data_IF_023539836425
#
_entry.id   IF_023539836425
#
_cell.length_a   1.000
_cell.length_b   1.000
_cell.length_c   1.000
_cell.angle_alpha   90.00
_cell.angle_beta   90.00
_cell.angle_gamma   90.00
#
_symmetry.space_group_name_H-M   'P 1'
#
loop_
_entity.id
_entity.type
_entity.pdbx_description
1 polymer ?
#
# COMPACT_ATOMS: atom_id res chain seq x y z
N UNK A 1 -21.29 -12.72 -11.84
CA UNK A 1 -21.13 -11.50 -10.62
C UNK A 1 -22.91 -11.10 -10.50
N UNK A 2 -23.20 -10.32 -11.40
CA UNK A 2 -25.18 -9.96 -11.62
C UNK A 2 -26.12 -10.91 -10.75
N UNK A 3 -26.33 -12.19 -11.06
CA UNK A 3 -27.31 -13.78 -10.69
C UNK A 3 -27.01 -13.30 -9.32
N UNK A 4 -25.74 -13.89 -8.60
CA UNK A 4 -25.14 -13.29 -7.13
C UNK A 4 -25.48 -12.12 -6.54
N UNK A 5 -25.04 -11.14 -7.23
CA UNK A 5 -25.47 -9.21 -7.13
C UNK A 5 -27.32 -9.90 -6.50
N UNK A 6 -27.88 -9.97 -7.80
CA UNK A 6 -29.66 -10.17 -7.32
C UNK A 6 -29.84 -11.27 -6.60
N UNK A 7 -29.24 -11.85 -5.86
CA UNK A 7 -29.80 -13.30 -5.01
C UNK A 7 -29.46 -12.30 -3.30
N UNK A 8 -28.46 -11.51 -3.63
CA UNK A 8 -27.94 -10.95 -2.07
C UNK A 8 -28.88 -10.02 -2.21
N UNK A 9 -29.47 -8.58 -2.90
CA UNK A 9 -29.96 -7.83 -2.93
C UNK A 9 -31.58 -8.12 -2.40
N UNK A 10 -31.89 -9.25 -3.04
CA UNK A 10 -33.79 -9.91 -2.48
C UNK A 10 -33.51 -10.18 -1.21
N UNK A 11 -32.12 -10.96 -0.89
CA UNK A 11 -31.90 -11.20 0.60
C UNK A 11 -32.13 -10.42 1.62
N UNK A 12 -31.24 -9.18 1.22
CA UNK A 12 -30.95 -7.84 2.08
C UNK A 12 -32.33 -7.06 2.09
N UNK A 13 -33.13 -6.89 0.99
CA UNK A 13 -34.54 -6.92 0.86
C UNK A 13 -35.64 -6.97 1.84
N UNK A 14 -35.26 -8.73 1.51
CA UNK A 14 -36.37 -9.54 2.24
C UNK A 14 -36.25 -9.40 4.00
N UNK A 15 -34.84 -8.99 4.10
CA UNK A 15 -34.91 -8.91 5.77
C UNK A 15 -34.85 -7.73 6.09
N UNK A 16 -35.29 -6.48 5.21
CA UNK A 16 -35.52 -5.18 5.73
C UNK A 16 -37.45 -5.42 5.86
N UNK A 17 -37.85 -6.12 4.82
CA UNK A 17 -39.36 -5.95 4.96
C UNK A 17 -39.82 -6.74 6.05
N UNK A 18 -39.25 -8.00 6.18
CA UNK A 18 -40.10 -9.05 7.28
C UNK A 18 -39.56 -9.05 8.52
N UNK A 19 -38.21 -7.96 8.79
CA UNK A 19 -37.78 -7.93 10.56
C UNK A 19 -37.82 -6.38 10.63
N UNK A 20 -38.24 -5.33 9.34
CA UNK A 20 -37.25 -4.11 9.48
C UNK A 20 -36.19 -3.89 9.87
N UNK A 21 -35.31 -4.87 9.47
CA UNK A 21 -33.55 -4.68 9.57
C UNK A 21 -33.07 -3.34 8.78
N UNK A 22 -32.27 -2.18 9.50
CA UNK A 22 -32.02 -1.52 9.22
C UNK A 22 -31.07 -1.81 8.30
N UNK A 23 -30.58 -1.14 6.86
CA UNK A 23 -29.76 -1.24 5.88
C UNK A 23 -28.60 -0.76 6.57
N UNK A 24 -29.04 0.17 7.50
CA UNK A 24 -27.56 1.00 8.06
C UNK A 24 -26.57 0.01 8.90
N UNK A 25 -26.78 -0.97 9.16
CA UNK A 25 -26.52 -2.14 9.92
C UNK A 25 -25.51 -3.00 9.03
N UNK A 26 -25.76 -3.21 7.43
CA UNK A 26 -25.24 -3.91 6.51
C UNK A 26 -24.08 -3.94 6.12
N UNK A 27 -23.21 -4.26 6.06
CA UNK A 27 -21.73 -4.48 5.68
C UNK A 27 -21.36 -5.45 4.91
N UNK A 28 -21.07 -5.61 3.57
CA UNK A 28 -21.02 -6.31 2.60
C UNK A 28 -19.26 -6.64 2.22
N UNK A 29 -19.09 -7.45 2.77
CA UNK A 29 -17.36 -7.45 2.22
C UNK A 29 -16.93 -8.29 1.41
N UNK A 30 -16.48 -8.31 0.18
CA UNK A 30 -16.63 -8.91 -1.07
C UNK A 30 -15.05 -9.34 -2.01
N UNK A 31 -14.78 -10.30 -1.78
CA UNK A 31 -13.49 -10.83 -2.17
C UNK A 31 -13.28 -11.07 -3.68
N UNK A 32 -12.37 -10.48 -4.98
CA UNK A 32 -12.04 -10.48 -6.06
C UNK A 32 -13.59 -10.40 -6.81
N UNK A 33 -14.02 -11.48 -7.60
CA UNK A 33 -15.73 -11.44 -8.05
C UNK A 33 -16.82 -11.14 -6.93
N UNK A 34 -16.57 -11.62 -5.81
CA UNK A 34 -16.92 -11.13 -4.76
C UNK A 34 -17.74 -9.94 -4.15
N UNK A 35 -16.40 -9.35 -5.11
CA UNK A 35 -16.69 -7.48 -4.63
C UNK A 35 -17.84 -7.01 -5.70
N UNK A 36 -17.76 -7.36 -6.81
CA UNK A 36 -18.67 -7.04 -7.88
C UNK A 36 -20.02 -7.29 -7.23
N UNK A 37 -20.26 -8.50 -7.03
CA UNK A 37 -21.36 -8.99 -6.77
C UNK A 37 -22.00 -8.57 -5.51
N UNK A 38 -21.24 -7.66 -4.56
CA UNK A 38 -21.53 -6.74 -3.30
C UNK A 38 -21.59 -5.77 -3.89
N UNK A 39 -21.46 -4.62 -5.22
CA UNK A 39 -21.75 -4.09 -5.30
C UNK A 39 -22.83 -3.85 -6.16
N UNK A 40 -23.47 -4.97 -6.89
CA UNK A 40 -24.27 -5.35 -7.83
C UNK A 40 -25.30 -5.40 -6.71
N UNK A 41 -25.81 -5.99 -5.81
CA UNK A 41 -26.07 -5.84 -4.72
C UNK A 41 -26.31 -4.70 -4.40
N UNK A 42 -25.37 -4.11 -3.93
CA UNK A 42 -25.91 -2.85 -2.91
C UNK A 42 -27.01 -1.63 -4.43
N UNK A 43 -26.33 -1.96 -5.06
CA UNK A 43 -27.19 -0.65 -6.47
C UNK A 43 -28.34 -1.45 -5.97
N UNK A 44 -29.18 -2.69 -6.20
CA UNK A 44 -30.01 -3.20 -6.27
C UNK A 44 -30.95 -3.05 -4.89
N UNK A 45 -30.59 -2.78 -3.67
CA UNK A 45 -31.34 -2.74 -2.57
C UNK A 45 -32.15 -1.73 -2.38
N UNK A 46 -33.13 -1.90 -2.01
CA UNK A 46 -33.98 -1.17 -1.26
C UNK A 46 -33.59 0.88 -1.14
N UNK A 47 -33.07 0.72 -0.03
CA UNK A 47 -32.39 1.92 0.08
C UNK A 47 -30.29 1.11 0.38
N UNK A 48 -29.90 1.99 0.66
CA UNK A 48 -28.54 2.18 0.49
C UNK A 48 -28.06 1.08 1.75
N UNK A 49 -26.65 0.15 1.30
CA UNK A 49 -25.98 -0.16 2.54
C UNK A 49 -25.35 0.66 3.28
N UNK A 50 -24.89 0.43 4.57
CA UNK A 50 -23.84 1.33 4.97
C UNK A 50 -22.07 1.32 4.49
N UNK A 51 -22.30 0.39 4.13
CA UNK A 51 -20.25 -0.19 3.79
C UNK A 51 -20.76 -1.58 2.88
N UNK A 52 -19.41 -1.57 2.22
CA UNK A 52 -18.88 -2.07 1.01
C UNK A 52 -17.67 -1.84 1.10
N UNK A 53 -17.07 -3.23 1.45
CA UNK A 53 -15.42 -3.44 1.44
C UNK A 53 -15.25 -4.54 -0.01
N UNK A 54 -14.25 -3.21 -0.93
CA UNK A 54 -13.78 -4.69 -1.77
C UNK A 54 -12.40 -5.07 -1.69
N UNK A 55 -12.18 -6.05 -1.43
CA UNK A 55 -10.94 -6.96 -1.45
C UNK A 55 -10.15 -7.46 -2.68
N UNK A 56 -9.04 -6.56 -3.00
CA UNK A 56 -8.85 -7.08 -4.33
C UNK A 56 -10.12 -7.11 -6.02
N UNK A 57 -10.52 -6.23 -5.78
CA UNK A 57 -12.08 -6.54 -7.11
C UNK A 57 -11.46 -7.30 -7.87
N UNK A 58 -11.84 -7.82 -8.97
CA UNK A 58 -11.20 -8.94 -10.44
C UNK A 58 -11.57 -7.39 -11.60
N UNK A 59 -10.34 -8.00 -11.73
CA UNK A 59 -10.00 -6.47 -12.98
C UNK A 59 -10.43 -7.52 -14.45
N UNK A 60 -10.27 -8.51 -14.32
CA UNK A 60 -10.76 -9.05 -16.25
C UNK A 60 -11.97 -8.85 -16.30
N UNK A 61 -12.65 -8.26 -17.58
CA UNK A 61 -13.56 -8.03 -17.95
C UNK A 61 -14.56 -6.53 -17.17
N UNK A 62 -13.93 -6.57 -15.70
CA UNK A 62 -14.28 -5.30 -15.13
C UNK A 62 -13.68 -3.89 -15.13
N UNK A 63 -12.71 -3.86 -15.43
CA UNK A 63 -11.20 -2.54 -15.89
C UNK A 63 -12.31 -1.99 -16.35
N UNK A 64 -12.83 -2.19 -17.70
CA UNK A 64 -13.75 -1.56 -18.80
C UNK A 64 -15.51 -1.19 -18.72
N UNK A 65 -15.74 -1.98 -17.46
CA UNK A 65 -17.25 -2.19 -17.28
C UNK A 65 -17.79 -0.83 -16.92
N UNK A 66 -19.19 -0.47 -16.79
CA UNK A 66 -20.01 0.49 -16.72
C UNK A 66 -20.28 0.52 -15.26
N UNK A 67 -20.42 1.41 -14.37
CA UNK A 67 -20.65 1.10 -13.01
C UNK A 67 -22.16 0.35 -12.53
N UNK A 68 -23.11 0.02 -13.61
CA UNK A 68 -23.74 -0.97 -13.18
C UNK A 68 -23.76 -2.29 -13.39
N UNK A 69 -22.51 -2.83 -13.95
CA UNK A 69 -22.01 -4.03 -14.04
C UNK A 69 -20.65 -4.04 -13.21
N UNK A 70 -20.50 -3.52 -11.94
CA UNK A 70 -18.85 -3.75 -11.26
C UNK A 70 -19.09 -3.31 -10.18
N UNK A 71 -18.75 -2.86 -9.38
CA UNK A 71 -17.97 -2.61 -7.79
C UNK A 71 -18.33 -0.51 -8.58
N UNK A 72 -18.80 -0.28 -7.68
CA UNK A 72 -18.91 1.47 -8.05
C UNK A 72 -19.15 2.50 -6.93
N UNK A 73 -18.59 3.54 -6.30
CA UNK A 73 -18.91 4.44 -5.18
C UNK A 73 -20.60 5.16 -4.88
N UNK A 74 -21.17 4.35 -5.82
CA UNK A 74 -22.68 4.60 -5.75
C UNK A 74 -23.41 3.63 -5.06
N UNK A 75 -22.70 2.14 -5.40
CA UNK A 75 -23.52 1.00 -4.72
C UNK A 75 -23.41 1.21 -3.27
N UNK A 76 -22.94 1.92 -2.28
CA UNK A 76 -23.54 1.92 -1.16
C UNK A 76 -23.26 3.59 -0.06
N UNK A 77 -23.37 3.66 0.85
CA UNK A 77 -23.06 5.37 1.53
C UNK A 77 -21.69 5.44 1.87
N UNK A 78 -20.42 3.87 1.84
CA UNK A 78 -19.01 4.04 1.82
C UNK A 78 -19.35 2.83 1.25
N UNK A 79 -17.96 3.20 0.13
CA UNK A 79 -17.66 2.20 -0.36
C UNK A 79 -15.88 2.19 -0.68
N UNK A 80 -14.80 1.25 0.22
CA UNK A 80 -13.33 0.75 0.29
C UNK A 80 -12.84 0.18 -0.05
N UNK A 81 -11.81 0.18 -1.04
CA UNK A 81 -11.03 -0.96 -2.11
C UNK A 81 -9.52 -1.50 -1.45
N UNK A 82 -9.40 -2.13 -1.41
CA UNK A 82 -8.05 -2.58 -1.54
C UNK A 82 -7.19 -3.23 -2.42
N UNK A 83 -6.50 -2.98 -3.18
CA UNK A 83 -6.36 -3.47 -4.65
C UNK A 83 -4.39 -3.83 -3.97
N UNK A 84 -4.24 -5.16 -3.83
CA UNK A 84 -3.10 -5.75 -4.25
C UNK A 84 -2.77 -6.77 -4.92
N UNK A 85 -3.11 -6.70 -6.35
CA UNK A 85 -2.59 -7.37 -7.13
C UNK A 85 -3.05 -6.94 -8.69
N UNK A 86 -2.23 -5.70 -8.84
CA UNK A 86 -2.72 -4.95 -10.14
C UNK A 86 -1.50 -4.76 -11.47
N UNK A 87 -0.82 -5.69 -10.89
CA UNK A 87 0.14 -6.29 -11.89
C UNK A 87 -0.63 -6.92 -13.30
N UNK A 88 0.36 -5.69 -14.08
CA UNK A 88 -0.50 -6.31 -15.79
C UNK A 88 -0.82 -4.93 -16.20
N UNK A 89 -1.10 -5.48 -18.06
CA UNK A 89 -1.62 -4.29 -18.66
C UNK A 89 -2.98 -3.88 -18.29
N UNK A 90 -3.94 -2.56 -18.33
CA UNK A 90 -5.36 -2.44 -17.74
C UNK A 90 -5.89 -3.58 -18.60
N UNK A 91 -6.92 -4.26 -17.54
CA UNK A 91 -7.98 -5.53 -18.09
C UNK A 91 -7.51 -6.60 -17.84
N UNK A 92 -5.91 -6.85 -17.93
CA UNK A 92 -5.29 -8.08 -17.82
C UNK A 92 -5.02 -8.53 -16.76
N UNK A 93 -4.92 -7.78 -15.76
CA UNK A 93 -4.13 -7.38 -13.83
C UNK A 93 -5.55 -8.01 -13.48
N UNK A 94 -5.04 -9.44 -12.80
CA UNK A 94 -5.83 -9.97 -11.67
C UNK A 94 -6.68 -9.15 -10.92
N UNK A 95 -6.54 -8.34 -10.44
CA UNK A 95 -7.00 -6.68 -10.03
C UNK A 95 -7.36 -5.87 -10.53
N UNK A 96 -8.14 -5.47 -10.47
CA UNK A 96 -8.84 -4.04 -11.10
C UNK A 96 -7.99 -3.11 -10.76
N UNK A 97 -7.51 -2.58 -11.63
CA UNK A 97 -6.40 -0.82 -11.41
C UNK A 97 -7.05 0.12 -10.80
N UNK A 98 -8.21 0.33 -11.99
CA UNK A 98 -8.98 1.92 -11.46
C UNK A 98 -9.62 2.04 -9.97
N UNK A 99 -9.46 3.12 -9.81
CA UNK A 99 -10.50 3.46 -8.42
C UNK A 99 -11.90 3.11 -8.46
N UNK A 100 -12.48 2.14 -7.31
CA UNK A 100 -14.06 2.08 -7.85
C UNK A 100 -14.62 2.47 -6.24
N UNK A 101 -13.50 3.01 -5.06
CA UNK A 101 -14.17 3.32 -4.15
C UNK A 101 -14.62 4.70 -3.76
N UNK A 102 -14.84 5.01 -2.94
CA UNK A 102 -14.84 6.72 -1.96
C UNK A 102 -13.27 6.61 -1.64
N UNK A 103 -12.49 5.51 -1.32
CA UNK A 103 -11.49 5.22 -0.63
C UNK A 103 -11.00 3.52 -1.49
N UNK A 104 -9.59 4.51 -2.08
CA UNK A 104 -8.91 2.97 -2.94
C UNK A 104 -7.62 3.11 -2.16
N UNK A 105 -7.43 2.06 -1.69
CA UNK A 105 -5.68 2.06 -0.81
C UNK A 105 -5.04 0.84 -1.72
N UNK A 106 -3.81 1.23 -2.24
CA UNK A 106 -3.06 0.28 -2.54
C UNK A 106 -1.62 -0.23 -1.99
N UNK A 107 -1.69 -0.74 -1.26
CA UNK A 107 -0.50 -1.54 -0.44
C UNK A 107 0.65 -1.42 -1.22
N UNK A 108 1.82 -1.50 -0.78
CA UNK A 108 2.89 -1.56 -1.64
C UNK A 108 2.83 -1.57 -3.22
N UNK A 109 1.81 0.06 -3.39
CA UNK A 109 1.58 0.58 -4.62
C UNK A 109 0.85 -0.15 -5.85
N UNK A 110 -0.12 -1.74 -4.73
CA UNK A 110 -0.81 -2.15 -5.65
C UNK A 110 -0.57 -3.40 -6.69
N UNK A 111 0.78 -3.08 -7.07
CA UNK A 111 0.82 -4.31 -8.17
C UNK A 111 1.50 -5.44 -7.49
N UNK A 112 1.95 -5.88 -6.54
CA UNK A 112 2.47 -6.92 -6.26
C UNK A 112 2.96 -7.08 -4.56
N UNK A 113 2.34 -7.62 -3.44
CA UNK A 113 2.88 -7.70 -2.04
C UNK A 113 4.31 -8.35 -1.64
N UNK A 114 4.60 -7.88 -0.51
CA UNK A 114 5.83 -8.65 0.06
C UNK A 114 5.82 -9.78 0.90
N UNK A 115 6.83 -10.53 0.19
CA UNK A 115 6.50 -11.97 0.40
C UNK A 115 6.17 -12.86 -0.81
N UNK A 116 5.40 -12.47 -1.76
CA UNK A 116 4.49 -13.56 -2.38
C UNK A 116 5.31 -13.86 -3.84
N UNK A 117 6.50 -13.03 -3.82
CA UNK A 117 7.18 -12.85 -5.39
C UNK A 117 7.79 -13.72 -5.90
N UNK A 118 7.97 -14.04 -7.50
CA UNK A 118 8.92 -14.97 -8.06
C UNK A 118 9.87 -15.46 -6.99
N UNK A 119 10.68 -14.88 -6.65
CA UNK A 119 11.98 -14.98 -6.13
C UNK A 119 11.99 -16.44 -5.10
N UNK A 120 11.13 -16.04 -3.86
CA UNK A 120 10.76 -17.15 -3.29
C UNK A 120 9.83 -17.93 -3.82
N UNK A 121 9.36 -17.88 -4.58
CA UNK A 121 8.36 -19.06 -5.88
C UNK A 121 9.00 -19.97 -5.60
N UNK A 122 10.05 -19.71 -6.39
CA UNK A 122 10.98 -20.24 -6.79
C UNK A 122 11.91 -21.49 -5.50
N UNK A 123 12.00 -20.59 -4.59
CA UNK A 123 12.56 -21.35 -3.29
C UNK A 123 11.34 -22.06 -2.87
N UNK A 124 10.13 -21.83 -2.72
CA UNK A 124 9.32 -22.95 -2.08
C UNK A 124 8.85 -23.77 -3.25
N UNK A 125 9.01 -23.89 -4.72
CA UNK A 125 8.82 -24.87 -5.09
C UNK A 125 10.50 -25.66 -5.02
N UNK A 126 11.03 -25.00 -5.19
CA UNK A 126 12.66 -25.98 -5.33
C UNK A 126 12.50 -27.28 -3.66
N UNK A 127 11.94 -26.28 -2.30
CA UNK A 127 11.15 -27.05 -1.48
C UNK A 127 10.13 -28.49 -1.90
N UNK A 128 9.44 -27.72 -2.18
CA UNK A 128 8.20 -28.55 -1.89
C UNK A 128 7.08 -28.83 -3.62
N UNK A 129 8.37 -28.72 -4.62
CA UNK A 129 7.57 -29.05 -5.66
C UNK A 129 6.08 -28.06 -6.48
N UNK A 130 6.51 -28.57 -7.88
CA UNK A 130 4.97 -28.10 -8.61
C UNK A 130 3.51 -27.73 -8.65
N UNK A 131 3.32 -28.66 -7.52
CA UNK A 131 2.18 -29.10 -7.31
C UNK A 131 1.04 -27.53 -6.93
N UNK A 132 2.03 -26.47 -5.94
CA UNK A 132 1.40 -25.47 -5.20
C UNK A 132 1.16 -24.10 -6.24
N UNK A 133 1.72 -24.16 -7.68
CA UNK A 133 1.63 -22.79 -8.17
C UNK A 133 0.34 -22.00 -8.38
N UNK A 134 -1.08 -22.58 -8.19
CA UNK A 134 -2.42 -21.68 -8.39
C UNK A 134 -2.39 -21.54 -6.68
N UNK A 135 -1.83 -21.67 -5.44
CA UNK A 135 -1.40 -20.85 -4.31
C UNK A 135 -0.74 -19.96 -4.66
N UNK A 136 0.34 -20.00 -5.05
CA UNK A 136 1.27 -18.74 -5.38
C UNK A 136 0.85 -17.43 -6.24
N UNK A 137 0.52 -17.79 -7.08
CA UNK A 137 -0.15 -16.63 -8.06
C UNK A 137 -1.44 -16.15 -7.25
N UNK A 138 -1.98 -16.31 -6.32
CA UNK A 138 -2.49 -15.77 -5.70
C UNK A 138 -2.61 -15.30 -4.20
N UNK A 139 -1.74 -15.67 -3.71
CA UNK A 139 -0.70 -14.97 -2.53
C UNK A 139 -1.08 -13.04 -2.40
N UNK A 140 -0.61 -12.28 -3.61
CA UNK A 140 -0.76 -11.04 -3.95
C UNK A 140 -1.93 -11.01 -3.85
N UNK A 141 -3.28 -11.62 -4.04
CA UNK A 141 -4.53 -11.10 -4.75
C UNK A 141 -5.59 -11.30 -3.00
N UNK A 142 -4.76 -12.62 -2.28
CA UNK A 142 -5.74 -13.15 -1.01
C UNK A 142 -5.16 -11.93 -0.19
N UNK A 143 -3.81 -11.60 -0.79
CA UNK A 143 -3.28 -10.39 0.67
C UNK A 143 -4.32 -9.31 0.98
N UNK A 144 -5.17 -8.95 0.57
CA UNK A 144 -5.98 -7.84 0.41
C UNK A 144 -7.07 -8.37 1.70
N UNK A 145 -7.38 -9.71 1.59
CA UNK A 145 -7.92 -10.65 2.83
C UNK A 145 -7.26 -10.33 4.10
N UNK A 146 -6.23 -10.85 4.16
CA UNK A 146 -5.43 -10.83 5.29
C UNK A 146 -4.96 -9.05 5.70
N UNK A 147 -4.44 -8.18 5.11
CA UNK A 147 -5.11 -6.46 5.65
C UNK A 147 -6.01 -6.55 6.06
N UNK A 148 -7.34 -6.86 5.58
CA UNK A 148 -8.43 -6.43 6.50
C UNK A 148 -8.46 -7.30 7.31
N UNK A 149 -8.22 -8.86 7.67
CA UNK A 149 -8.46 -9.58 9.19
C UNK A 149 -7.01 -8.82 10.16
N UNK A 150 -5.89 -8.06 9.52
CA UNK A 150 -4.78 -7.73 10.47
C UNK A 150 -5.65 -6.27 11.12
N UNK A 151 -6.53 -5.75 10.48
CA UNK A 151 -7.15 -4.18 10.87
C UNK A 151 -8.05 -4.39 12.40
N UNK A 152 -8.76 -5.90 12.02
CA UNK A 152 -9.69 -6.43 12.77
C UNK A 152 -9.14 -6.88 14.02
N UNK A 153 -8.15 -7.26 14.20
CA UNK A 153 -7.07 -7.95 14.92
C UNK A 153 -6.04 -7.00 16.22
N UNK A 154 -6.02 -5.60 15.30
CA UNK A 154 -5.36 -4.88 15.54
C UNK A 154 -6.05 -3.44 15.34
N UNK A 155 -6.74 -3.35 16.35
CA UNK A 155 -7.48 -2.39 16.26
C UNK A 155 -6.95 -0.96 17.08
N UNK A 156 -6.50 -0.82 17.71
CA UNK A 156 -5.70 0.19 18.54
C UNK A 156 -4.57 0.66 17.67
N UNK A 157 -3.88 -0.37 16.81
CA UNK A 157 -2.87 0.37 16.29
C UNK A 157 -2.90 0.17 14.35
N UNK A 158 -3.95 0.72 14.19
CA UNK A 158 -4.11 0.70 12.45
C UNK A 158 -3.00 1.24 11.45
N UNK A 159 -3.26 0.71 10.81
CA UNK A 159 -1.65 1.16 9.75
C UNK A 159 -2.25 2.44 8.96
N UNK A 160 -1.33 2.99 8.20
CA UNK A 160 -1.68 4.59 8.25
C UNK A 160 -1.45 4.56 6.48
N UNK A 161 -2.70 4.43 5.80
CA UNK A 161 -2.84 4.83 4.40
C UNK A 161 -2.12 6.11 3.85
N UNK A 162 -1.72 6.76 2.79
CA UNK A 162 -1.56 8.21 2.48
C UNK A 162 -1.88 8.46 1.02
N UNK A 163 -2.76 9.30 1.15
CA UNK A 163 -2.99 9.64 -0.27
C UNK A 163 -1.95 10.89 -1.17
N UNK A 164 -1.59 10.34 -2.50
CA UNK A 164 -0.84 10.65 -3.18
C UNK A 164 -1.22 10.66 -4.76
N UNK A 165 -0.91 11.04 -5.38
CA UNK A 165 -1.32 11.35 -7.02
C UNK A 165 -0.65 10.14 -7.49
N UNK A 166 0.39 9.42 -7.37
CA UNK A 166 0.92 8.24 -8.16
C UNK A 166 1.79 7.34 -6.71
N UNK A 167 1.88 5.99 -7.03
CA UNK A 167 3.03 5.08 -6.21
C UNK A 167 4.10 5.55 -6.17
N UNK A 168 4.70 6.34 -7.50
CA UNK A 168 6.31 7.32 -7.54
C UNK A 168 6.38 8.03 -6.84
N UNK A 169 5.74 9.00 -6.75
CA UNK A 169 5.70 10.42 -5.95
C UNK A 169 5.62 9.57 -4.32
N UNK A 170 4.93 8.52 -3.90
CA UNK A 170 4.93 8.24 -2.87
C UNK A 170 6.10 7.26 -2.01
N UNK A 171 6.77 6.55 -2.93
CA UNK A 171 8.15 6.00 -3.15
C UNK A 171 9.01 6.90 -2.53
N UNK A 172 9.11 8.42 -3.40
CA UNK A 172 9.72 9.77 -2.80
C UNK A 172 9.92 10.02 -1.27
N UNK A 173 8.80 9.51 -0.96
CA UNK A 173 8.31 9.78 -0.09
C UNK A 173 7.66 11.60 0.56
N UNK A 174 7.14 12.02 -0.62
CA UNK A 174 6.17 13.42 -1.03
C UNK A 174 5.39 13.42 -0.53
N UNK A 175 4.26 12.19 0.05
CA UNK A 175 3.03 12.26 0.54
C UNK A 175 2.56 11.74 1.68
N UNK A 176 3.85 12.08 2.76
CA UNK A 176 3.53 11.65 4.04
C UNK A 176 2.62 12.66 5.08
N UNK A 177 1.80 13.28 4.20
CA UNK A 177 0.87 13.96 5.85
C UNK A 177 -0.75 13.70 5.84
N UNK A 178 -1.11 14.19 6.79
CA UNK A 178 -2.31 13.36 7.34
C UNK A 178 -3.36 15.30 7.54
N UNK A 179 -3.32 15.92 7.00
CA UNK A 179 -3.49 17.31 6.86
C UNK A 179 -4.96 17.18 5.88
N UNK A 180 -6.77 17.44 6.40
CA UNK A 180 -7.61 17.74 5.37
C UNK A 180 -7.39 15.91 5.09
N UNK A 181 -7.67 15.20 5.70
CA UNK A 181 -8.03 13.56 5.49
C UNK A 181 -7.06 13.25 4.17
N UNK A 182 -5.73 13.53 4.07
CA UNK A 182 -4.73 13.03 3.35
C UNK A 182 -3.48 11.75 3.79
N UNK A 183 -4.24 11.68 4.52
CA UNK A 183 -3.91 9.97 5.42
C UNK A 183 -5.39 9.36 5.60
N UNK A 184 -5.74 8.13 6.19
CA UNK A 184 -6.32 7.44 6.47
C UNK A 184 -6.12 5.77 7.23
N UNK A 185 -6.92 5.76 7.84
CA UNK A 185 -6.37 3.92 8.23
C UNK A 185 -7.08 2.72 7.00
N UNK A 186 -6.16 2.09 7.17
CA UNK A 186 -6.42 0.72 6.41
C UNK A 186 -7.33 -0.06 7.11
N UNK A 187 -8.20 -0.59 6.43
CA UNK A 187 -9.39 -1.59 6.68
C UNK A 187 -10.62 -1.20 7.70
N UNK A 188 -10.79 -1.81 8.92
CA UNK A 188 -11.91 -1.91 9.43
C UNK A 188 -11.78 -0.33 10.24
N UNK A 189 -11.21 0.50 10.67
CA UNK A 189 -11.21 1.79 11.46
C UNK A 189 -11.20 2.79 10.36
N UNK A 190 -11.20 2.46 9.30
CA UNK A 190 -10.87 3.66 8.08
C UNK A 190 -12.34 4.66 8.45
N UNK A 191 -11.66 5.71 8.84
CA UNK A 191 -12.49 6.72 8.50
C UNK A 191 -13.50 7.37 7.45
N UNK A 192 -14.81 7.05 7.03
CA UNK A 192 -15.76 7.05 6.31
C UNK A 192 -16.12 8.48 5.18
N UNK A 193 -14.67 9.14 4.75
CA UNK A 193 -14.38 10.56 4.10
C UNK A 193 -14.97 10.04 2.73
N UNK A 194 -15.99 10.64 2.49
CA UNK A 194 -16.35 11.09 1.32
C UNK A 194 -16.20 12.36 0.68
N UNK A 195 -15.34 11.95 -0.95
CA UNK A 195 -14.71 13.08 -1.82
C UNK A 195 -15.67 12.88 -2.68
N UNK A 196 -15.95 13.95 -3.82
CA UNK A 196 -16.23 14.12 -5.16
C UNK A 196 -16.12 13.49 -6.29
N UNK A 197 -14.16 13.34 -6.21
CA UNK A 197 -13.60 12.14 -6.45
C UNK A 197 -13.18 11.01 -5.80
N UNK A 198 -12.53 9.69 -5.75
CA UNK A 198 -12.22 8.92 -5.33
C UNK A 198 -10.55 9.49 -4.91
N UNK A 199 -10.04 9.14 -4.05
CA UNK A 199 -8.99 9.23 -3.08
C UNK A 199 -7.91 7.93 -3.30
N UNK A 200 -7.23 7.71 -3.94
CA UNK A 200 -5.82 6.80 -4.45
C UNK A 200 -5.09 6.87 -2.81
N UNK A 201 -4.86 6.18 -1.98
CA UNK A 201 -3.46 5.69 -1.10
C UNK A 201 -2.60 5.23 -0.93
N UNK A 202 -1.58 4.74 -0.82
CA UNK A 202 -0.66 4.47 -0.33
C UNK A 202 0.02 3.98 0.42
N UNK A 203 0.21 2.43 1.23
CA UNK A 203 1.17 2.37 2.35
C UNK A 203 2.64 1.06 2.02
N UNK A 204 3.67 1.31 2.66
CA UNK A 204 4.37 0.05 2.44
C UNK A 204 3.67 -0.96 3.43
N UNK A 205 3.86 -2.18 3.59
CA UNK A 205 3.55 -3.28 4.79
C UNK A 205 4.71 -3.88 5.03
N UNK A 206 4.60 -4.72 5.97
CA UNK A 206 5.47 -6.16 6.12
C UNK A 206 5.14 -7.40 5.38
N UNK A 207 5.97 -8.54 4.84
CA UNK A 207 5.45 -9.78 4.36
C UNK A 207 4.74 -10.69 5.23
N UNK A 208 4.68 -10.71 6.60
CA UNK A 208 3.27 -11.20 7.46
C UNK A 208 3.16 -10.36 8.61
N UNK A 209 2.05 -10.91 8.87
CA UNK A 209 1.04 -10.43 9.60
C UNK A 209 1.94 -10.12 11.23
N UNK A 210 1.91 -8.76 11.92
CA UNK A 210 1.05 -8.07 12.07
C UNK A 210 1.66 -7.20 10.40
N UNK A 211 1.29 -6.54 9.62
CA UNK A 211 1.61 -5.73 8.29
C UNK A 211 2.07 -4.23 9.02
N UNK A 212 1.83 -4.05 9.76
CA UNK A 212 2.41 -2.06 10.05
C UNK A 212 3.90 -1.91 9.72
N UNK A 213 4.09 -0.71 9.35
CA UNK A 213 5.69 -0.39 9.20
C UNK A 213 5.15 0.91 9.54
N UNK A 214 6.38 1.78 9.42
CA UNK A 214 6.73 3.09 10.25
C UNK A 214 7.46 3.77 8.81
N UNK A 215 6.79 5.02 8.30
CA UNK A 215 7.40 6.05 7.18
C UNK A 215 7.99 6.94 7.78
N UNK A 216 9.02 6.95 6.39
CA UNK A 216 9.89 8.74 6.99
C UNK A 216 10.47 8.93 5.74
N UNK A 217 10.38 10.09 5.40
CA UNK A 217 10.60 10.69 4.17
C UNK A 217 11.77 11.39 4.55
N UNK A 218 12.79 11.16 3.78
CA UNK A 218 14.08 11.43 4.09
C UNK A 218 14.76 12.64 2.83
N UNK A 219 14.96 13.27 3.17
CA UNK A 219 15.85 14.48 2.43
C UNK A 219 17.53 14.62 2.73
N UNK A 220 18.03 14.54 1.63
CA UNK A 220 19.47 14.56 1.68
C UNK A 220 20.28 15.74 0.58
N UNK A 221 20.69 16.75 1.11
CA UNK A 221 21.58 17.62 0.24
C UNK A 221 22.92 16.90 0.13
N UNK A 222 23.48 16.55 -1.14
CA UNK A 222 24.87 16.16 -1.05
C UNK A 222 25.38 17.23 -1.74
N UNK A 223 26.61 17.36 -1.36
CA UNK A 223 27.38 19.18 -1.49
C UNK A 223 28.84 18.39 -1.86
N UNK A 224 29.18 19.26 -2.60
CA UNK A 224 30.46 18.61 -3.63
C UNK A 224 31.01 19.43 -3.99
N UNK A 225 32.36 20.00 -4.13
CA UNK A 225 33.54 20.96 -4.45
C UNK A 225 33.45 20.71 -6.04
N UNK A 226 33.52 19.79 -7.12
CA UNK A 226 33.09 19.45 -8.57
C UNK A 226 32.15 18.74 -8.90
N UNK A 227 32.00 19.16 -10.24
CA UNK A 227 30.37 18.78 -10.51
C UNK A 227 30.67 16.92 -10.73
N UNK A 228 30.32 16.32 -9.91
CA UNK A 228 30.44 14.79 -10.19
C UNK A 228 29.07 14.23 -10.30
N UNK A 229 28.62 12.98 -11.24
CA UNK A 229 27.12 12.64 -11.22
C UNK A 229 27.62 11.16 -11.05
N UNK A 230 26.71 10.29 -9.82
CA UNK A 230 27.31 9.06 -9.49
C UNK A 230 25.64 8.43 -10.45
N UNK A 231 25.51 7.16 -10.36
CA UNK A 231 23.84 6.64 -11.22
C UNK A 231 24.16 5.31 -10.82
N UNK A 232 23.07 5.27 -9.93
CA UNK A 232 22.15 3.81 -9.48
C UNK A 232 23.20 3.41 -8.31
N UNK A 233 23.08 4.61 -7.45
CA UNK A 233 24.50 4.04 -6.10
C UNK A 233 23.27 3.42 -4.67
N UNK A 234 24.40 2.63 -4.18
CA UNK A 234 23.66 2.17 -3.19
C UNK A 234 23.31 2.12 -1.92
N UNK A 235 23.08 2.59 -1.04
CA UNK A 235 23.01 3.36 0.54
C UNK A 235 22.66 2.36 1.21
N UNK A 236 23.02 2.28 2.50
CA UNK A 236 22.73 2.32 4.01
C UNK A 236 22.34 2.98 4.82
N UNK A 237 20.98 3.11 5.40
CA UNK A 237 20.42 3.50 6.78
C UNK A 237 20.73 2.93 7.55
N UNK A 238 20.73 3.83 8.97
CA UNK A 238 20.44 3.18 9.81
C UNK A 238 19.67 4.47 11.17
N UNK A 239 18.29 4.09 11.82
CA UNK A 239 17.85 4.71 12.38
C UNK A 239 17.53 4.36 13.83
N UNK A 240 18.38 5.41 14.39
CA UNK A 240 18.38 5.25 16.04
C UNK A 240 17.30 6.33 16.90
N UNK A 241 16.29 5.65 17.62
CA UNK A 241 15.74 5.90 18.37
C UNK A 241 15.64 5.91 20.02
N UNK A 242 14.56 6.59 20.80
CA UNK A 242 14.37 6.54 21.94
C UNK A 242 14.08 5.14 22.12
N UNK A 243 13.37 4.24 21.98
CA UNK A 243 13.18 3.09 22.11
C UNK A 243 13.86 1.91 21.76
N UNK A 244 14.41 1.82 19.90
CA UNK A 244 14.77 0.86 19.55
C UNK A 244 15.60 1.68 18.06
N UNK A 245 16.63 0.88 17.53
CA UNK A 245 17.38 1.16 16.18
C UNK A 245 16.51 0.08 15.53
N UNK A 246 16.70 0.27 14.09
CA UNK A 246 16.19 -0.71 13.00
C UNK A 246 18.07 0.00 11.89
N UNK A 247 19.33 -1.35 11.76
CA UNK A 247 20.27 -0.30 10.95
C UNK A 247 20.18 -1.13 9.72
N UNK A 248 21.17 -0.50 8.88
CA UNK A 248 21.76 -1.43 7.82
C UNK A 248 20.13 -1.29 6.53
N UNK A 249 19.26 -0.56 6.82
CA UNK A 249 17.99 -0.17 5.94
C UNK A 249 18.57 -0.42 4.50
N UNK A 250 18.46 -1.32 3.49
CA UNK A 250 19.16 -0.86 2.46
C UNK A 250 18.51 0.28 1.15
N UNK A 251 19.01 1.46 0.28
CA UNK A 251 17.67 1.73 -0.31
C UNK A 251 18.76 2.61 -1.51
N UNK A 252 18.43 2.54 -2.85
CA UNK A 252 18.85 2.96 -4.32
C UNK A 252 18.85 4.15 -4.51
N UNK A 253 19.41 5.33 -4.89
CA UNK A 253 19.32 6.30 -5.45
C UNK A 253 19.20 6.41 -7.07
N UNK A 254 18.68 6.44 -7.89
CA UNK A 254 19.17 6.50 -9.48
C UNK A 254 20.19 7.40 -9.94
N UNK A 255 20.07 8.83 -9.18
CA UNK A 255 21.29 9.78 -9.78
C UNK A 255 21.43 10.29 -8.33
N UNK A 256 23.31 10.60 -8.30
CA UNK A 256 23.15 11.36 -7.01
C UNK A 256 24.17 12.24 -7.57
N UNK A 257 24.29 13.70 -8.05
CA UNK A 257 25.18 14.64 -8.21
C UNK A 257 25.62 15.64 -7.17
N UNK A 258 26.54 16.19 -7.17
CA UNK A 258 27.19 17.38 -6.24
C UNK A 258 25.96 18.85 -6.38
N UNK A 259 25.47 18.94 -5.20
CA UNK A 259 24.87 20.27 -4.79
C UNK A 259 23.54 20.08 -5.45
N UNK A 260 22.79 18.67 -5.15
CA UNK A 260 21.60 18.53 -5.24
C UNK A 260 20.79 17.86 -4.65
N UNK A 261 19.84 18.16 -3.79
CA UNK A 261 18.77 17.51 -2.76
C UNK A 261 17.50 16.29 -3.40
N UNK A 262 18.04 14.83 -2.37
CA UNK A 262 17.42 14.07 -2.88
C UNK A 262 16.14 13.87 -1.96
N UNK A 263 15.05 13.31 -2.41
CA UNK A 263 13.72 13.02 -1.25
C UNK A 263 13.34 11.31 -1.94
N UNK A 264 13.88 10.56 -0.61
CA UNK A 264 12.81 9.28 -1.20
C UNK A 264 12.40 8.31 0.30
N UNK A 265 11.66 7.68 0.41
CA UNK A 265 10.86 7.17 1.63
C UNK A 265 11.72 6.09 2.18
N UNK A 266 12.19 5.74 3.34
CA UNK A 266 12.28 4.96 4.06
C UNK A 266 11.08 4.43 4.98
N UNK A 267 10.86 2.99 5.14
CA UNK A 267 10.25 2.09 6.04
C UNK A 267 10.63 1.01 6.70
N UNK A 268 10.32 1.20 8.43
CA UNK A 268 10.58 0.11 9.04
C UNK A 268 9.81 -1.10 9.67
N UNK A 269 9.85 -2.03 10.15
CA UNK A 269 8.51 -2.68 11.15
C UNK A 269 9.06 -2.72 12.55
N UNK A 270 10.21 -1.70 12.60
CA UNK A 270 10.35 -1.09 14.13
C UNK A 270 10.25 -0.06 14.46
N UNK A 271 9.18 -0.04 15.79
CA UNK A 271 9.40 1.17 16.50
C UNK A 271 10.30 1.98 17.28
N UNK A 272 11.06 2.91 16.54
CA UNK A 272 11.93 3.19 17.14
C UNK A 272 12.27 4.42 18.41
N UNK A 273 10.58 5.00 18.32
CA UNK A 273 10.32 6.47 19.45
C UNK A 273 10.53 7.30 18.87
N UNK A 274 11.00 8.19 18.96
CA UNK A 274 11.29 9.82 18.50
C UNK A 274 13.13 9.34 18.44
N UNK A 275 13.21 9.74 16.87
CA UNK A 275 14.37 9.81 16.27
C UNK A 275 15.30 10.11 16.93
N UNK A 276 16.50 9.94 17.21
CA UNK A 276 17.60 10.69 18.15
C UNK A 276 18.94 10.71 17.20
N UNK A 277 19.24 9.74 16.54
CA UNK A 277 20.34 9.70 15.48
C UNK A 277 19.99 8.84 14.30
N UNK A 278 21.21 9.37 12.65
CA UNK A 278 20.69 8.47 11.69
C UNK A 278 22.40 8.20 11.51
N UNK A 279 22.21 7.24 10.88
CA UNK A 279 24.00 6.78 9.85
C UNK A 279 23.33 6.91 8.72
N UNK A 280 24.26 7.21 7.80
CA UNK A 280 24.11 7.12 6.10
C UNK A 280 25.68 5.96 5.66
N UNK A 281 25.42 5.29 4.84
CA UNK A 281 26.58 4.33 4.51
C UNK A 281 26.89 4.11 3.26
N UNK A 282 27.42 4.88 2.18
CA UNK A 282 27.72 4.34 1.04
C UNK A 282 28.35 3.52 0.86
N UNK A 283 27.47 2.29 0.25
CA UNK A 283 28.33 1.59 -0.25
C UNK A 283 28.98 1.27 -1.60
N UNK A 284 29.90 0.66 -1.39
CA UNK A 284 30.80 0.64 -2.44
C UNK A 284 31.10 -0.68 -2.97
N UNK A 285 31.12 -0.80 -4.04
CA UNK A 285 31.10 -2.50 -4.91
C UNK A 285 33.01 -3.03 -5.00
N UNK A 286 33.65 -1.94 -5.33
CA UNK A 286 35.26 -1.92 -5.24
C UNK A 286 35.49 -2.92 -3.97
N UNK A 287 36.78 -4.00 -4.25
CA UNK A 287 37.49 -5.16 -3.72
C UNK A 287 38.19 -4.19 -3.20
N UNK A 288 38.56 -3.00 -3.46
CA UNK A 288 40.20 -2.07 -2.81
C UNK A 288 39.58 -0.39 -1.84
N UNK A 289 37.83 -0.66 -1.49
CA UNK A 289 37.35 0.27 -0.90
C UNK A 289 37.42 0.33 0.43
N UNK A 290 38.41 -0.26 0.67
CA UNK A 290 39.17 -0.38 2.30
C UNK A 290 40.56 -0.10 2.23
N UNK A 291 41.21 0.56 1.39
CA UNK A 291 42.18 1.14 1.29
C UNK A 291 42.26 2.58 1.41
N UNK A 292 43.02 3.30 1.70
CA UNK A 292 42.92 4.81 1.71
C UNK A 292 43.83 5.36 0.22
N UNK A 293 44.60 4.22 -0.35
CA UNK A 293 45.26 4.52 -2.04
C UNK A 293 44.11 4.59 -3.00
N UNK A 294 42.89 4.32 -2.90
CA UNK A 294 41.83 4.52 -3.92
C UNK A 294 40.90 5.64 -3.57
N UNK A 295 41.19 6.76 -4.84
CA UNK A 295 40.40 7.46 -4.55
C UNK A 295 38.44 7.10 -4.97
N UNK A 296 37.73 7.22 -4.10
CA UNK A 296 36.50 7.62 -3.59
C UNK A 296 35.74 8.36 -3.70
N UNK A 297 35.07 8.47 -4.37
CA UNK A 297 33.71 9.91 -4.84
C UNK A 297 33.36 10.00 -3.47
N UNK A 298 33.44 11.18 -2.94
CA UNK A 298 32.73 11.55 -2.02
C UNK A 298 32.11 13.04 -1.87
N UNK A 299 30.86 13.19 -0.86
CA UNK A 299 29.89 14.02 -0.54
C UNK A 299 29.99 14.73 0.89
N UNK A 300 30.27 15.90 1.14
CA UNK A 300 29.91 16.51 1.90
C UNK A 300 28.01 16.71 2.36
N UNK A 301 27.74 16.01 3.56
CA UNK A 301 26.22 16.62 4.07
C UNK A 301 26.52 17.24 5.50
N UNK A 302 25.64 18.44 5.61
CA UNK A 302 25.67 19.15 6.74
C UNK A 302 24.45 18.45 7.54
N UNK A 303 23.68 18.56 6.67
CA UNK A 303 21.95 18.49 7.27
C UNK A 303 21.29 17.25 6.43
N UNK A 304 20.56 16.32 7.34
CA UNK A 304 19.29 15.14 6.18
C UNK A 304 18.09 15.66 7.02
N UNK A 305 17.37 16.03 6.78
CA UNK A 305 16.00 16.33 7.29
C UNK A 305 15.25 14.93 7.13
N UNK A 306 14.50 14.84 8.23
CA UNK A 306 13.57 13.70 8.25
C UNK A 306 11.96 14.12 8.35
N UNK A 307 11.34 13.51 8.02
CA UNK A 307 9.24 13.67 8.53
C UNK A 307 9.07 12.43 8.84
N UNK A 308 8.57 11.94 9.80
CA UNK A 308 7.59 10.73 10.37
C UNK A 308 6.00 10.82 10.05
N UNK A 309 5.84 9.87 9.13
CA UNK A 309 4.52 10.07 8.70
C UNK A 309 3.48 9.56 9.87
N UNK A 310 3.25 8.75 10.81
CA UNK A 310 2.79 8.12 11.99
C UNK A 310 2.66 9.15 12.83
N UNK A 311 3.46 9.79 13.36
CA UNK A 311 3.92 10.77 14.40
C UNK A 311 3.33 12.51 13.43
N UNK A 312 3.86 12.36 12.47
CA UNK A 312 3.38 13.93 12.01
C UNK A 312 4.42 14.77 12.01
N UNK A 313 5.76 14.16 12.41
CA UNK A 313 6.98 15.19 12.82
C UNK A 313 7.76 15.40 11.83
#
# INVERSE_FOLDING_TARGET
TKLVGKDVAKFINWMAEEFHYPLDNVHLLGYSLGAHAAGIAGSLTNKKVNRITGLDPAGPNFEYAEAPSRLSPDDADFVDVLHTFTRGSPGRSIGIQKPVGHVDIYPNGGTFQPGCNIGEAIRVIAERGLGDVDQLVKCSHERSIHLFIDSLLNEENPSKAYRCNSKEAFEKGLCLSCRKNRCNNLGYEINKVRAKRSSKMYLKTRSQMPYKVFHYQVKIHFSGTESDTQTNQAFEISLYGTVAESENIPFTLPEVSANKTYSFLIYTEVDIGELLMLKLKWKSDSYFSWSDWWSSPGFAIEKIRVKAGETQK
#
